data_IF_151456812600
#
_entry.id   IF_151456812600
#
_cell.length_a   1.000
_cell.length_b   1.000
_cell.length_c   1.000
_cell.angle_alpha   90.00
_cell.angle_beta   90.00
_cell.angle_gamma   90.00
#
_symmetry.space_group_name_H-M   'P 1'
#
loop_
_entity.id
_entity.type
_entity.pdbx_description
1 polymer ?
#
# COMPACT_ATOMS: atom_id res chain seq x y z
N UNK A 1 -32.30 -17.31 16.37
CA UNK A 1 -30.88 -16.36 15.44
C UNK A 1 -30.43 -17.46 14.46
N UNK A 2 -30.65 -16.94 13.20
CA UNK A 2 -30.69 -17.63 12.04
C UNK A 2 -29.07 -17.97 11.97
N UNK A 3 -28.53 -19.69 11.04
CA UNK A 3 -27.61 -19.88 10.94
C UNK A 3 -26.64 -18.58 10.17
N UNK A 4 -27.45 -17.57 8.64
CA UNK A 4 -27.09 -16.76 8.63
C UNK A 4 -26.37 -15.82 9.10
N UNK A 5 -27.08 -15.50 10.48
CA UNK A 5 -26.38 -14.14 10.95
C UNK A 5 -25.57 -14.56 11.71
N UNK A 6 -24.76 -16.10 12.23
CA UNK A 6 -23.74 -16.52 12.58
C UNK A 6 -22.14 -16.02 11.62
N UNK A 7 -22.82 -16.85 10.93
CA UNK A 7 -22.09 -16.23 9.73
C UNK A 7 -21.07 -14.99 8.91
N UNK A 8 -22.51 -14.17 8.89
CA UNK A 8 -22.77 -12.90 8.65
C UNK A 8 -21.63 -11.78 9.77
N UNK A 9 -21.77 -12.41 11.19
CA UNK A 9 -21.08 -11.48 12.19
C UNK A 9 -19.70 -12.33 12.03
N UNK A 10 -19.43 -13.58 12.00
CA UNK A 10 -17.90 -14.05 11.17
C UNK A 10 -17.17 -13.42 10.48
N UNK A 11 -18.00 -13.02 9.47
CA UNK A 11 -17.76 -12.16 7.86
C UNK A 11 -17.11 -10.67 8.44
N UNK A 12 -17.93 -10.20 8.94
CA UNK A 12 -18.15 -8.91 9.37
C UNK A 12 -16.88 -8.53 10.34
N UNK A 13 -16.73 -9.45 11.28
CA UNK A 13 -15.62 -9.33 12.37
C UNK A 13 -13.99 -9.61 11.49
N UNK A 14 -13.75 -10.70 10.64
CA UNK A 14 -12.88 -10.88 9.94
C UNK A 14 -12.21 -10.26 9.22
N UNK A 15 -13.42 -9.62 8.54
CA UNK A 15 -13.35 -8.20 7.07
C UNK A 15 -12.96 -7.06 8.05
N UNK A 16 -13.80 -6.28 8.99
CA UNK A 16 -13.66 -5.02 9.50
C UNK A 16 -11.89 -5.23 10.26
N UNK A 17 -11.56 -6.55 11.44
CA UNK A 17 -10.39 -6.45 11.27
C UNK A 17 -9.10 -6.42 11.11
N UNK A 18 -9.30 -7.39 9.74
CA UNK A 18 -8.31 -6.94 8.63
C UNK A 18 -8.20 -5.71 8.52
N UNK A 19 -9.76 -5.08 7.30
CA UNK A 19 -9.18 -3.30 7.32
C UNK A 19 -8.77 -2.49 7.93
N UNK A 20 -8.69 -2.28 9.11
CA UNK A 20 -8.41 -1.92 10.13
C UNK A 20 -7.25 -2.29 10.47
N UNK A 21 -6.25 -3.67 10.35
CA UNK A 21 -5.19 -3.67 10.58
C UNK A 21 -4.36 -2.85 9.38
N UNK A 22 -5.10 -3.14 8.04
CA UNK A 22 -4.36 -2.61 6.84
C UNK A 22 -3.86 -1.16 6.36
N UNK A 23 -5.43 -0.43 6.89
CA UNK A 23 -5.66 0.63 7.20
C UNK A 23 -4.40 1.24 8.47
N UNK A 24 -4.48 0.58 9.94
CA UNK A 24 -3.13 1.19 10.45
C UNK A 24 -1.92 1.25 10.37
N UNK A 25 -1.17 -0.43 9.36
CA UNK A 25 -0.18 -0.02 8.57
C UNK A 25 0.12 1.43 7.48
N UNK A 26 -0.71 1.31 6.51
CA UNK A 26 -0.57 2.36 5.95
C UNK A 26 -0.34 3.85 6.73
N UNK A 27 -1.16 3.30 7.78
CA UNK A 27 -1.10 4.83 8.69
C UNK A 27 0.50 4.88 9.34
N UNK A 28 0.77 3.91 9.77
CA UNK A 28 2.20 3.82 10.75
C UNK A 28 3.43 4.10 9.32
N UNK A 29 3.39 3.86 8.33
CA UNK A 29 4.24 3.57 6.95
C UNK A 29 4.14 5.14 6.56
N UNK A 30 2.87 5.54 6.20
CA UNK A 30 3.06 6.75 5.42
C UNK A 30 3.63 7.82 6.79
N UNK A 31 3.18 7.71 7.89
CA UNK A 31 3.60 8.92 9.08
C UNK A 31 4.87 8.51 9.03
N UNK A 32 5.80 7.43 9.79
CA UNK A 32 6.94 7.74 9.57
C UNK A 32 7.84 7.60 8.42
N UNK A 33 8.11 7.29 7.39
CA UNK A 33 7.97 7.67 5.98
C UNK A 33 8.26 9.15 6.10
N UNK A 34 7.13 9.70 6.18
CA UNK A 34 7.41 11.35 6.15
C UNK A 34 8.43 12.02 7.18
N UNK A 35 8.70 11.51 8.18
CA UNK A 35 9.56 12.14 9.24
C UNK A 35 10.69 11.78 8.70
N UNK A 36 10.96 10.82 8.28
CA UNK A 36 12.46 10.08 7.50
C UNK A 36 12.80 10.82 6.34
N UNK A 37 11.87 11.11 5.39
CA UNK A 37 12.34 11.97 4.48
C UNK A 37 12.90 13.30 4.98
N UNK A 38 11.87 13.82 5.92
CA UNK A 38 12.41 15.55 6.36
C UNK A 38 13.30 15.42 7.20
N UNK A 39 13.61 14.29 8.48
CA UNK A 39 14.48 14.70 9.42
C UNK A 39 15.86 13.79 9.09
N UNK A 40 15.78 13.20 7.92
CA UNK A 40 16.96 11.94 8.11
C UNK A 40 17.56 12.65 6.78
N UNK A 41 17.04 12.51 5.86
CA UNK A 41 17.09 12.99 4.07
C UNK A 41 17.15 14.29 3.98
N UNK A 42 16.87 15.12 5.07
CA UNK A 42 16.93 16.79 4.68
C UNK A 42 16.26 17.17 3.37
N UNK A 43 15.30 16.52 2.93
CA UNK A 43 14.77 16.55 1.37
C UNK A 43 13.63 17.92 1.48
N UNK A 44 13.59 18.61 0.49
CA UNK A 44 12.42 20.07 0.70
C UNK A 44 10.92 19.46 0.71
N UNK A 45 10.28 20.58 0.96
CA UNK A 45 8.94 20.19 1.28
C UNK A 45 8.31 19.56 -0.10
N UNK A 46 8.87 20.10 -0.91
CA UNK A 46 8.04 20.30 -2.22
C UNK A 46 8.31 18.58 -2.82
N UNK A 47 9.47 18.08 -2.06
CA UNK A 47 9.61 16.44 -2.50
C UNK A 47 9.05 15.61 -1.18
N UNK A 48 8.99 15.83 -0.33
CA UNK A 48 7.83 15.15 0.69
C UNK A 48 6.32 15.39 0.67
N UNK A 49 5.88 16.03 -0.55
CA UNK A 49 4.60 16.29 -0.80
C UNK A 49 4.53 15.60 -1.87
N UNK A 50 5.54 15.79 -3.33
CA UNK A 50 5.30 14.94 -4.23
C UNK A 50 5.46 13.45 -3.86
N UNK A 51 6.54 13.20 -2.91
CA UNK A 51 6.68 11.27 -2.85
C UNK A 51 4.95 11.09 -2.07
N UNK A 52 3.95 11.65 -1.43
CA UNK A 52 2.82 11.57 -1.15
C UNK A 52 1.77 11.35 -2.42
N UNK A 53 1.74 12.02 -3.10
CA UNK A 53 0.76 12.39 -4.16
C UNK A 53 1.05 11.47 -5.45
N UNK A 54 2.27 11.02 -5.59
CA UNK A 54 2.22 10.49 -6.74
C UNK A 54 1.69 8.62 -6.19
N UNK A 55 2.39 8.17 -5.36
CA UNK A 55 1.81 6.76 -5.14
C UNK A 55 0.30 6.79 -4.81
N UNK A 56 -0.52 8.20 -4.31
CA UNK A 56 -1.87 8.47 -3.84
C UNK A 56 -2.80 8.06 -5.65
N UNK A 57 -2.22 8.89 -6.37
CA UNK A 57 -3.03 8.84 -7.74
C UNK A 57 -2.59 7.60 -8.41
N UNK A 58 -1.55 6.68 -8.49
CA UNK A 58 -0.63 5.78 -9.11
C UNK A 58 -1.90 4.83 -8.30
N UNK A 59 -2.78 5.16 -6.94
CA UNK A 59 -3.24 3.90 -6.37
C UNK A 59 -4.83 4.10 -7.25
N UNK A 60 -5.49 4.99 -7.01
CA UNK A 60 -6.29 5.45 -7.43
C UNK A 60 -7.07 5.27 -9.45
N UNK A 61 -5.66 5.09 -9.70
CA UNK A 61 -5.99 5.25 -11.46
C UNK A 61 -6.16 3.71 -11.47
N UNK A 62 -5.13 3.11 -10.83
CA UNK A 62 -5.10 1.54 -10.76
C UNK A 62 -6.04 0.49 -10.26
N UNK A 63 -6.63 1.28 -9.46
CA UNK A 63 -8.09 0.47 -8.55
C UNK A 63 -8.85 1.09 -9.79
N UNK A 64 -9.25 1.94 -10.20
CA UNK A 64 -10.42 2.22 -10.91
C UNK A 64 -10.36 1.53 -12.32
N UNK A 65 -9.34 1.70 -12.96
CA UNK A 65 -9.10 1.33 -14.93
C UNK A 65 -8.65 -0.16 -14.42
N UNK A 66 -7.90 -0.94 -13.37
CA UNK A 66 -7.45 -2.04 -14.13
C UNK A 66 -7.60 -2.91 -12.96
N UNK A 67 -7.85 -2.79 -11.73
CA UNK A 67 -8.64 -3.53 -10.60
C UNK A 67 -10.05 -3.74 -10.83
N UNK A 68 -10.16 -2.58 -10.38
CA UNK A 68 -12.12 -2.24 -10.18
C UNK A 68 -12.65 -3.61 -11.42
N UNK A 69 -12.52 -3.30 -13.09
CA UNK A 69 -12.95 -4.20 -14.01
C UNK A 69 -11.97 -5.52 -14.63
N UNK A 70 -10.97 -5.80 -13.47
CA UNK A 70 -10.75 -7.10 -13.47
C UNK A 70 -11.62 -8.18 -12.06
N UNK A 71 -11.17 -7.10 -11.29
CA UNK A 71 -11.93 -7.84 -9.49
C UNK A 71 -13.72 -8.44 -10.38
N UNK A 72 -14.71 -7.27 -11.19
CA UNK A 72 -15.59 -7.70 -11.56
C UNK A 72 -15.59 -9.10 -12.44
N UNK A 73 -14.51 -8.84 -13.55
CA UNK A 73 -14.46 -10.35 -14.55
C UNK A 73 -14.51 -11.35 -13.76
N UNK A 74 -13.06 -11.58 -12.68
CA UNK A 74 -12.88 -12.70 -12.13
C UNK A 74 -13.80 -13.08 -11.06
N UNK A 75 -14.72 -12.08 -10.55
CA UNK A 75 -15.50 -12.51 -9.17
C UNK A 75 -14.13 -13.11 -8.16
N UNK A 76 -12.99 -13.13 -8.35
CA UNK A 76 -12.51 -13.78 -7.28
C UNK A 76 -11.24 -12.46 -6.18
N UNK A 77 -12.67 -11.80 -5.62
CA UNK A 77 -12.27 -10.57 -4.53
C UNK A 77 -11.33 -11.39 -3.63
N UNK A 78 -11.85 -12.19 -3.16
CA UNK A 78 -10.42 -12.69 -2.13
C UNK A 78 -8.84 -13.01 -2.35
N UNK A 79 -8.87 -13.66 -3.39
CA UNK A 79 -7.44 -13.98 -4.29
C UNK A 79 -7.04 -12.95 -4.52
N UNK A 80 -7.38 -11.93 -4.54
CA UNK A 80 -6.66 -10.32 -5.21
C UNK A 80 -6.46 -9.52 -3.71
N UNK A 81 -7.17 -9.71 -2.97
CA UNK A 81 -6.84 -9.30 -1.34
C UNK A 81 -5.47 -9.65 -1.08
N UNK A 82 -5.92 -11.28 -1.34
CA UNK A 82 -4.42 -11.87 -0.76
C UNK A 82 -3.33 -11.59 -1.33
N UNK A 83 -3.74 -11.44 -2.80
CA UNK A 83 -2.39 -11.58 -3.36
C UNK A 83 -1.33 -10.57 -3.42
N UNK A 84 -2.54 -9.13 -3.24
CA UNK A 84 -2.04 -7.74 -3.05
C UNK A 84 -1.20 -7.81 -2.21
N UNK A 85 -1.07 -8.02 -1.01
CA UNK A 85 -0.98 -7.91 0.26
C UNK A 85 0.59 -8.60 0.24
N UNK A 86 0.56 -10.04 -0.45
CA UNK A 86 2.13 -10.77 -0.32
C UNK A 86 2.87 -10.28 -1.04
N UNK A 87 2.53 -9.62 -2.24
CA UNK A 87 3.32 -9.00 -3.16
C UNK A 87 3.63 -7.31 -2.82
N UNK A 88 2.73 -6.86 -1.84
CA UNK A 88 3.06 -5.52 -1.01
C UNK A 88 3.98 -5.91 0.00
N UNK A 89 4.28 -6.70 0.49
CA UNK A 89 5.16 -7.29 1.71
C UNK A 89 6.18 -7.73 0.49
N UNK A 90 6.42 -7.97 -0.17
CA UNK A 90 7.59 -8.51 -0.67
C UNK A 90 8.07 -7.06 -1.74
N UNK A 91 7.36 -6.12 -2.30
CA UNK A 91 7.72 -5.17 -2.59
C UNK A 91 8.38 -3.90 -1.26
N UNK A 92 7.88 -4.25 -0.07
CA UNK A 92 8.32 -3.56 1.09
C UNK A 92 9.91 -3.73 1.32
N UNK A 93 10.19 -5.28 1.11
CA UNK A 93 11.59 -5.89 1.47
C UNK A 93 12.58 -5.35 0.49
N UNK A 94 12.00 -5.50 -1.09
CA UNK A 94 12.52 -4.93 -1.90
C UNK A 94 12.68 -3.33 -2.07
N UNK A 95 12.21 -2.85 -1.68
CA UNK A 95 12.37 -1.36 -1.79
C UNK A 95 13.67 -0.95 -0.41
N UNK A 96 13.35 -1.66 0.68
CA UNK A 96 14.19 -1.84 1.66
C UNK A 96 15.80 -2.49 1.15
N UNK A 97 15.84 -3.06 0.69
CA UNK A 97 16.84 -3.74 -0.01
C UNK A 97 17.74 -2.65 -0.93
N UNK A 98 16.96 -2.02 -1.85
CA UNK A 98 17.11 -0.95 -2.61
C UNK A 98 17.71 0.04 -2.25
N UNK A 99 16.67 0.23 -1.06
CA UNK A 99 17.18 1.27 -0.32
C UNK A 99 19.24 1.03 0.07
N UNK A 100 18.72 0.38 0.71
CA UNK A 100 21.01 0.04 1.44
C UNK A 100 21.47 0.00 0.47
N UNK A 101 21.69 -0.22 -0.89
CA UNK A 101 21.98 0.02 -2.05
C UNK A 101 22.19 1.56 -2.55
N UNK A 102 21.52 2.03 -1.83
CA UNK A 102 22.05 3.86 -2.41
C UNK A 102 22.76 4.63 -1.44
N UNK A 103 24.36 4.67 -2.12
CA UNK A 103 25.09 5.40 -1.57
C UNK A 103 24.73 6.92 -1.06
N UNK A 104 23.68 7.44 -2.24
CA UNK A 104 23.55 9.48 -2.09
C UNK A 104 22.22 9.56 -1.04
N UNK A 105 22.29 10.43 -0.32
CA UNK A 105 20.94 10.52 0.08
C UNK A 105 19.51 11.31 -0.80
N UNK A 106 20.44 11.87 -1.73
CA UNK A 106 18.76 12.33 -2.91
C UNK A 106 18.45 10.38 -3.24
N UNK A 107 19.56 10.06 -4.08
CA UNK A 107 19.11 8.68 -4.93
C UNK A 107 18.48 7.77 -4.05
N UNK A 108 18.59 7.68 -2.68
CA UNK A 108 17.88 7.13 -1.61
C UNK A 108 16.48 7.29 -1.38
N UNK A 109 16.05 8.86 -1.59
CA UNK A 109 14.74 9.40 -1.68
C UNK A 109 14.13 9.25 -2.65
N UNK A 110 14.56 9.10 -4.09
CA UNK A 110 14.20 8.35 -5.44
C UNK A 110 13.70 6.82 -5.69
N UNK A 111 14.74 5.78 -5.14
CA UNK A 111 13.99 4.52 -4.98
C UNK A 111 12.85 4.05 -3.61
N UNK A 112 12.90 5.23 -3.42
CA UNK A 112 11.49 5.21 -1.92
C UNK A 112 10.45 5.43 -2.83
N UNK A 113 10.41 6.31 -3.38
CA UNK A 113 9.45 7.07 -4.07
C UNK A 113 8.83 6.10 -5.43
N UNK A 114 10.00 5.38 -6.14
CA UNK A 114 9.57 4.33 -7.32
C UNK A 114 9.17 2.77 -6.96
N UNK A 115 9.65 2.39 -5.52
CA UNK A 115 9.32 1.81 -4.53
C UNK A 115 8.20 1.37 -4.23
N UNK A 116 7.76 2.59 -3.68
CA UNK A 116 6.58 2.57 -3.29
C UNK A 116 5.21 2.78 -4.08
N UNK A 117 5.72 4.00 -5.01
CA UNK A 117 4.75 3.59 -6.28
C UNK A 117 4.30 2.59 -6.86
N UNK A 118 5.20 1.57 -6.53
CA UNK A 118 5.10 0.32 -7.45
C UNK A 118 4.60 -0.63 -6.08
N UNK A 119 4.65 -0.50 -4.82
CA UNK A 119 3.75 -1.37 -3.49
C UNK A 119 2.38 -0.79 -3.27
N UNK A 120 2.32 0.44 -4.15
CA UNK A 120 0.78 0.94 -4.18
C UNK A 120 -0.33 0.60 -5.28
N UNK A 121 0.47 0.38 -6.36
CA UNK A 121 0.02 -0.46 -7.46
C UNK A 121 -0.71 -1.82 -6.61
N UNK A 122 0.05 -2.49 -6.39
CA UNK A 122 -0.62 -3.57 -5.75
C UNK A 122 -1.55 -3.84 -4.66
N UNK A 123 -1.14 -2.44 -3.89
CA UNK A 123 -2.31 -2.94 -2.65
C UNK A 123 -3.20 -1.92 -2.95
N UNK A 124 -3.23 -1.19 -3.90
CA UNK A 124 -4.79 -0.70 -4.78
C UNK A 124 -5.68 -2.06 -5.06
N UNK A 125 -5.10 -3.55 -5.19
CA UNK A 125 -5.94 -4.61 -5.67
C UNK A 125 -6.75 -4.63 -3.98
N UNK A 126 -6.55 -4.44 -3.18
CA UNK A 126 -6.79 -4.86 -2.10
C UNK A 126 -7.95 -3.72 -1.72
N UNK A 127 -8.36 -3.43 -2.26
CA UNK A 127 -8.92 -1.26 -1.88
C UNK A 127 -10.05 -1.61 -2.43
#
# INVERSE_FOLDING_TARGET
>A
MSFSDRVLKHIFIGLSSFQAIAMFRRGLFYGFLSIYFRNFLELSVTETTLFATVPMILNVVFQTFVWGPLSDRLQMRRFLIIWGEVLAAIGTVLVWYFHSLAMDKHSAGWAIIIGLSVIEIFWSMSN
#
